data_IF_787003119310
#
_entry.id   IF_787003119310
#
_cell.length_a   1.000
_cell.length_b   1.000
_cell.length_c   1.000
_cell.angle_alpha   90.00
_cell.angle_beta   90.00
_cell.angle_gamma   90.00
#
_symmetry.space_group_name_H-M   'P 1'
#
loop_
_entity.id
_entity.type
_entity.pdbx_description
1 polymer ?
#
# COMPACT_ATOMS: atom_id res chain seq x y z
N UNK A 1 11.35 39.45 2.21
CA UNK A 1 10.66 37.95 2.06
C UNK A 1 11.51 36.89 1.63
N UNK A 2 12.18 36.44 2.46
CA UNK A 2 13.47 34.91 2.00
C UNK A 2 12.25 33.97 2.25
N UNK A 3 11.36 33.15 1.15
CA UNK A 3 11.23 32.01 1.22
C UNK A 3 12.22 31.01 0.92
N UNK A 4 12.53 30.55 2.70
CA UNK A 4 13.67 28.93 3.02
C UNK A 4 13.17 27.99 1.87
N UNK A 5 14.16 27.51 0.92
CA UNK A 5 14.06 26.80 0.46
C UNK A 5 14.37 25.19 1.43
N UNK A 6 12.68 24.67 1.91
CA UNK A 6 12.65 23.32 2.75
C UNK A 6 12.97 22.46 1.71
N UNK A 7 14.48 21.69 1.92
CA UNK A 7 14.95 20.55 1.06
C UNK A 7 13.91 19.46 2.37
N UNK A 8 12.86 19.04 1.69
CA UNK A 8 12.23 17.80 2.10
C UNK A 8 12.95 16.79 1.53
N UNK A 9 13.83 15.99 2.78
CA UNK A 9 14.43 15.11 2.20
C UNK A 9 13.98 13.86 1.23
N UNK A 10 13.96 13.46 -0.16
CA UNK A 10 14.02 12.74 -0.90
C UNK A 10 13.48 11.53 -0.39
N UNK A 11 12.54 11.40 0.48
CA UNK A 11 11.72 9.88 0.75
C UNK A 11 11.25 9.57 -0.61
N UNK A 12 12.00 8.30 -1.26
CA UNK A 12 11.30 7.72 -2.16
C UNK A 12 9.58 8.40 -2.04
N UNK A 13 9.22 9.33 -3.66
CA UNK A 13 7.77 8.80 -3.56
C UNK A 13 7.32 8.11 -3.84
N UNK A 14 6.33 6.99 -3.10
CA UNK A 14 5.34 6.54 -3.41
C UNK A 14 4.74 6.45 -4.76
N UNK A 15 5.12 5.53 -6.18
CA UNK A 15 4.31 6.08 -6.86
C UNK A 15 3.17 5.55 -7.21
N UNK A 16 2.28 6.71 -6.79
CA UNK A 16 0.94 7.04 -6.67
C UNK A 16 -0.15 6.63 -7.70
N UNK A 17 0.89 7.05 -8.79
CA UNK A 17 -0.05 6.07 -10.44
C UNK A 17 -0.07 4.58 -10.10
N UNK A 18 0.68 3.97 -9.80
CA UNK A 18 1.07 2.66 -10.07
C UNK A 18 0.35 2.27 -8.47
N UNK A 19 -0.28 2.74 -7.77
CA UNK A 19 -0.60 1.89 -6.74
C UNK A 19 -2.38 2.45 -6.94
N UNK A 20 -2.58 3.28 -7.34
CA UNK A 20 -4.20 3.82 -7.81
C UNK A 20 -4.56 2.98 -8.78
N UNK A 21 -3.94 2.52 -9.91
CA UNK A 21 -4.17 1.46 -10.64
C UNK A 21 -4.45 -0.16 -10.38
N UNK A 22 -3.51 0.07 -9.34
CA UNK A 22 -4.11 -1.46 -8.45
C UNK A 22 -5.09 -1.20 -7.84
N UNK A 23 -5.24 -0.28 -6.71
CA UNK A 23 -6.63 0.14 -6.10
C UNK A 23 -7.83 -0.13 -6.57
N UNK A 24 -7.67 0.87 -7.30
CA UNK A 24 -8.73 1.33 -8.07
C UNK A 24 -9.39 0.45 -9.65
N UNK A 25 -8.02 0.68 -10.51
CA UNK A 25 -8.74 -0.02 -11.96
C UNK A 25 -8.16 -1.89 -11.71
N UNK A 26 -8.09 -2.03 -10.79
CA UNK A 26 -7.91 -3.65 -10.00
C UNK A 26 -6.60 -4.31 -11.12
N UNK A 27 -5.83 -3.28 -11.26
CA UNK A 27 -4.72 -3.83 -12.54
C UNK A 27 -3.39 -5.00 -11.21
N UNK A 28 -3.12 -5.76 -11.97
CA UNK A 28 -2.44 -6.48 -11.50
C UNK A 28 -0.96 -6.27 -11.38
N UNK A 29 -0.08 -5.31 -10.65
CA UNK A 29 1.49 -5.21 -10.84
C UNK A 29 2.15 -5.46 -9.60
N UNK A 30 3.44 -5.62 -9.94
CA UNK A 30 4.44 -5.94 -8.50
C UNK A 30 4.87 -4.56 -8.39
N UNK A 31 3.94 -4.16 -6.93
CA UNK A 31 4.95 -2.87 -6.35
C UNK A 31 5.80 -3.06 -4.78
N UNK A 32 6.44 -1.90 -5.64
CA UNK A 32 8.16 -1.87 -3.99
C UNK A 32 6.86 -2.46 -2.83
N UNK A 33 8.19 -2.25 -1.93
CA UNK A 33 7.68 -2.44 -0.14
C UNK A 33 6.52 -1.00 0.27
N UNK A 34 6.74 -0.46 -0.11
CA UNK A 34 6.21 1.17 0.14
C UNK A 34 5.08 1.51 -0.35
N UNK A 35 4.77 1.14 -1.93
CA UNK A 35 3.73 0.88 -2.39
C UNK A 35 2.57 0.13 -2.74
N UNK A 36 3.29 -1.20 -1.89
CA UNK A 36 2.58 -2.65 -1.63
C UNK A 36 1.92 -2.18 -0.31
N UNK A 37 2.59 -1.59 0.96
CA UNK A 37 2.06 -1.33 2.00
C UNK A 37 0.97 -0.05 1.86
N UNK A 38 1.36 0.97 1.64
CA UNK A 38 0.08 1.50 0.97
C UNK A 38 -1.28 0.95 -0.18
N UNK A 39 -1.05 0.27 -0.98
CA UNK A 39 -2.15 -0.32 -1.61
C UNK A 39 -3.21 -1.72 -0.38
N UNK A 40 -2.22 -1.77 -0.51
CA UNK A 40 -2.84 -3.10 1.18
C UNK A 40 -3.52 -2.02 1.87
N UNK A 41 -2.96 -0.58 2.36
CA UNK A 41 -3.57 -0.19 3.59
C UNK A 41 -5.24 0.61 2.77
N UNK A 42 -4.52 1.07 1.50
CA UNK A 42 -6.39 1.69 0.74
C UNK A 42 -7.01 0.14 0.09
N UNK A 43 -6.86 -1.16 -0.06
CA UNK A 43 -7.88 -2.01 -0.30
C UNK A 43 -8.27 -2.78 0.96
N UNK A 44 -7.41 -3.34 1.88
CA UNK A 44 -7.92 -3.77 3.27
C UNK A 44 -9.01 -3.28 3.68
N UNK A 45 -10.33 -4.26 4.16
CA UNK A 45 -11.58 -4.53 4.70
C UNK A 45 -12.26 -3.39 3.20
N UNK A 46 -11.96 -2.92 2.41
CA UNK A 46 -13.04 -2.96 0.56
C UNK A 46 -12.73 -3.74 -0.11
N UNK A 47 -12.02 -4.87 0.07
CA UNK A 47 -11.84 -5.91 -1.24
C UNK A 47 -11.53 -7.65 -0.23
N UNK A 48 -11.78 -8.21 -0.69
CA UNK A 48 -11.03 -9.79 -0.07
C UNK A 48 -9.83 -9.83 -0.64
N UNK A 49 -9.42 -10.29 1.03
CA UNK A 49 -7.42 -10.59 0.62
C UNK A 49 -6.89 -10.92 0.09
N UNK A 50 -7.84 -12.43 -0.64
CA UNK A 50 -7.36 -13.24 -1.49
C UNK A 50 -7.16 -12.09 -2.80
N UNK A 51 -8.36 -11.67 -3.64
CA UNK A 51 -7.90 -10.41 -4.36
C UNK A 51 -6.85 -9.51 -4.35
N UNK A 52 -6.49 -9.05 -2.78
CA UNK A 52 -5.75 -8.23 -2.65
C UNK A 52 -4.17 -8.94 -2.79
N UNK A 53 -4.24 -9.89 -2.12
CA UNK A 53 -2.93 -10.62 -2.91
C UNK A 53 -2.57 -11.38 -4.60
N UNK A 54 -4.23 -11.29 -5.18
CA UNK A 54 -3.55 -11.70 -7.06
C UNK A 54 -3.44 -10.78 -7.15
N UNK A 55 -3.96 -9.06 -7.00
CA UNK A 55 -3.19 -8.00 -7.62
C UNK A 55 -2.08 -7.57 -7.01
N UNK A 56 -1.25 -8.00 -6.06
CA UNK A 56 -0.13 -7.68 -5.70
C UNK A 56 1.25 -8.71 -5.88
N UNK A 57 0.61 -9.63 -7.24
CA UNK A 57 1.30 -10.80 -7.01
C UNK A 57 1.85 -11.50 -5.54
N UNK A 58 1.02 -11.82 -4.60
CA UNK A 58 1.89 -12.06 -3.20
C UNK A 58 0.96 -12.63 -2.52
N UNK A 59 1.33 -13.68 -1.25
CA UNK A 59 0.41 -14.68 -0.75
C UNK A 59 -1.06 -14.00 -0.10
N UNK A 60 -1.85 -14.31 0.38
CA UNK A 60 -2.93 -14.02 1.66
C UNK A 60 -2.12 -13.96 2.84
N UNK A 61 -1.16 -14.69 2.77
CA UNK A 61 -0.33 -14.43 4.50
C UNK A 61 0.72 -13.89 4.17
N UNK A 62 1.18 -13.14 2.72
CA UNK A 62 1.76 -12.06 2.95
C UNK A 62 0.95 -10.68 3.19
N UNK A 63 -0.10 -11.02 2.65
CA UNK A 63 -1.34 -9.76 3.20
C UNK A 63 -1.40 -9.38 4.53
N UNK A 64 -1.74 -10.51 5.03
CA UNK A 64 -2.27 -10.62 6.71
C UNK A 64 -0.94 -10.03 7.53
N UNK A 65 0.61 -10.25 7.12
CA UNK A 65 1.56 -9.91 7.54
C UNK A 65 1.83 -8.31 7.41
N UNK A 66 1.61 -7.88 6.26
CA UNK A 66 1.76 -6.30 6.02
C UNK A 66 0.39 -5.68 6.91
N UNK A 67 -0.83 -6.26 7.11
CA UNK A 67 -2.05 -5.79 7.76
C UNK A 67 -1.47 -5.11 9.25
N UNK A 68 -1.09 -6.44 9.62
CA UNK A 68 -0.52 -6.58 11.25
C UNK A 68 0.52 -6.07 11.35
N UNK A 69 1.92 -5.45 10.85
CA UNK A 69 2.22 -5.26 10.67
C UNK A 69 2.20 -3.27 10.34
N UNK A 70 1.08 -2.71 9.67
CA UNK A 70 0.55 -1.96 9.97
C UNK A 70 -0.73 -1.48 10.82
N UNK A 71 -0.45 -2.71 12.02
CA UNK A 71 -1.76 -1.73 13.13
C UNK A 71 -3.14 -1.81 12.41
N UNK A 72 -3.12 -2.42 11.10
CA UNK A 72 -4.65 -2.31 10.26
C UNK A 72 -5.44 -3.58 11.23
N UNK A 73 -4.79 -4.78 11.98
CA UNK A 73 -5.48 -5.72 12.72
C UNK A 73 -6.64 -5.03 13.73
N UNK A 74 -7.74 -5.85 13.46
CA UNK A 74 -8.65 -5.09 14.79
C UNK A 74 -7.60 -5.73 16.11
N UNK A 75 -7.56 -4.79 17.13
CA UNK A 75 -7.56 -5.01 18.91
C UNK A 75 -8.70 -6.19 18.86
N UNK A 76 -8.26 -7.55 19.37
CA UNK A 76 -8.98 -8.21 19.88
C UNK A 76 -9.79 -7.60 20.92
N UNK A 77 -11.25 -7.38 20.12
CA UNK A 77 -12.33 -7.23 21.25
C UNK A 77 -12.80 -8.29 22.29
#
# INVERSE_FOLDING_TARGET
>A
MTASAQTIPDIPDIDDLSVIQVVDDGMRLRLNGRERDEAVRRMHRRIDTDLIAWRLYITPRTVQRVVARLGLSEPAA
#
